data_IF_989575171229
#
_entry.id   IF_989575171229
#
_cell.length_a   1.000
_cell.length_b   1.000
_cell.length_c   1.000
_cell.angle_alpha   90.00
_cell.angle_beta   90.00
_cell.angle_gamma   90.00
#
_symmetry.space_group_name_H-M   'P 1'
#
loop_
_entity.id
_entity.type
_entity.pdbx_description
1 polymer ?
#
# COMPACT_ATOMS: atom_id res chain seq x y z
N UNK A 1 -12.11 -25.76 6.95
CA UNK A 1 -10.33 -25.10 7.11
C UNK A 1 -10.45 -23.49 7.09
N UNK A 2 -10.51 -22.76 8.48
CA UNK A 2 -10.70 -21.62 8.16
C UNK A 2 -9.01 -20.96 7.08
N UNK A 3 -8.81 -20.76 6.26
CA UNK A 3 -7.87 -20.39 5.57
C UNK A 3 -6.89 -19.48 6.57
N UNK A 4 -5.61 -19.87 6.83
CA UNK A 4 -4.97 -18.93 7.91
C UNK A 4 -4.49 -17.69 7.45
N UNK A 5 -5.26 -16.80 8.26
CA UNK A 5 -5.29 -15.05 7.78
C UNK A 5 -4.10 -14.78 7.69
N UNK A 6 -3.06 -15.14 7.79
CA UNK A 6 -1.86 -14.79 7.65
C UNK A 6 -1.33 -15.05 6.44
N UNK A 7 -1.31 -16.33 5.56
CA UNK A 7 -1.12 -17.66 4.44
C UNK A 7 -2.33 -16.50 3.46
N UNK A 8 -3.39 -16.23 3.79
CA UNK A 8 -3.94 -15.06 2.82
C UNK A 8 -3.59 -13.79 2.63
N UNK A 9 -3.52 -13.20 3.87
CA UNK A 9 -2.92 -11.71 3.83
C UNK A 9 -1.10 -11.92 3.09
N UNK A 10 0.00 -13.16 3.41
CA UNK A 10 1.03 -12.80 2.26
C UNK A 10 0.28 -13.32 0.73
N UNK A 11 -0.29 -13.85 0.46
CA UNK A 11 -0.81 -14.36 -1.24
C UNK A 11 -1.49 -13.15 -1.64
N UNK A 12 -2.69 -12.31 -0.41
CA UNK A 12 -2.89 -11.12 -1.21
C UNK A 12 -1.70 -9.75 -1.35
N UNK A 13 -0.61 -10.00 -0.34
CA UNK A 13 0.63 -8.84 -0.55
C UNK A 13 1.32 -9.50 -2.00
N UNK A 14 1.29 -10.90 -1.90
CA UNK A 14 1.96 -11.63 -3.43
C UNK A 14 1.65 -10.75 -4.48
N UNK A 15 0.05 -11.19 -4.73
CA UNK A 15 -0.78 -10.67 -5.50
C UNK A 15 -0.59 -9.12 -6.42
N UNK A 16 -0.36 -8.39 -5.19
CA UNK A 16 -0.49 -6.96 -5.18
C UNK A 16 0.92 -6.50 -5.54
N UNK A 17 1.65 -7.06 -5.18
CA UNK A 17 3.08 -6.46 -5.74
C UNK A 17 3.53 -7.23 -6.88
N UNK A 18 2.79 -8.26 -7.61
CA UNK A 18 2.93 -8.86 -9.07
C UNK A 18 2.12 -8.11 -10.22
N UNK A 19 1.30 -7.66 -9.98
CA UNK A 19 0.20 -6.85 -10.46
C UNK A 19 0.97 -5.09 -10.27
N UNK A 20 1.62 -4.64 -9.30
CA UNK A 20 2.42 -3.62 -9.90
C UNK A 20 3.17 -3.83 -10.33
N UNK A 21 4.27 -5.06 -9.99
CA UNK A 21 5.68 -4.60 -11.14
C UNK A 21 5.06 -5.44 -12.87
N UNK A 22 3.75 -5.90 -12.58
CA UNK A 22 2.97 -6.00 -13.89
C UNK A 22 3.21 -4.50 -14.54
N UNK A 23 2.50 -3.71 -14.15
CA UNK A 23 1.50 -2.37 -14.40
C UNK A 23 3.04 -1.35 -15.03
N UNK A 24 4.15 -1.34 -14.07
CA UNK A 24 5.57 -0.49 -14.16
C UNK A 24 6.01 -1.24 -15.47
N UNK A 25 6.04 -2.17 -15.47
CA UNK A 25 6.85 -3.03 -17.17
C UNK A 25 6.26 -2.48 -17.86
N UNK A 26 4.59 -2.80 -18.26
CA UNK A 26 3.52 -2.11 -19.30
C UNK A 26 3.79 -0.90 -19.33
N UNK A 27 3.66 0.30 -18.17
CA UNK A 27 3.98 1.84 -18.20
C UNK A 27 5.35 1.88 -18.52
N UNK A 28 6.38 1.63 -18.30
CA UNK A 28 8.29 1.71 -18.76
C UNK A 28 8.15 1.33 -20.62
N UNK A 29 7.58 0.14 -20.78
CA UNK A 29 7.08 -0.22 -22.40
C UNK A 29 6.62 0.40 -23.15
N UNK A 30 5.35 1.12 -22.82
CA UNK A 30 4.33 2.21 -23.34
C UNK A 30 5.42 3.66 -23.50
N UNK A 31 6.05 3.91 -22.52
CA UNK A 31 6.48 5.18 -22.53
C UNK A 31 7.85 5.05 -23.38
N UNK A 32 8.65 4.06 -24.03
CA UNK A 32 9.88 3.89 -24.75
C UNK A 32 9.03 4.00 -26.19
N UNK A 33 7.46 3.82 -26.65
CA UNK A 33 6.94 4.29 -27.55
C UNK A 33 6.43 5.50 -27.77
N UNK A 34 6.80 6.37 -27.16
CA UNK A 34 6.30 8.12 -26.93
C UNK A 34 4.60 8.10 -26.70
N UNK A 35 4.21 6.89 -26.13
CA UNK A 35 2.84 7.46 -25.27
C UNK A 35 2.66 8.43 -24.32
N UNK A 36 2.02 9.27 -24.51
CA UNK A 36 1.73 10.40 -23.64
C UNK A 36 0.84 10.18 -22.92
N UNK A 37 0.18 9.23 -22.74
CA UNK A 37 -1.02 8.68 -21.73
C UNK A 37 -0.71 8.53 -20.52
N UNK A 38 0.59 7.91 -19.99
CA UNK A 38 1.51 7.90 -18.61
C UNK A 38 0.84 8.32 -17.69
N UNK A 39 0.99 9.57 -17.55
CA UNK A 39 0.40 10.33 -15.81
C UNK A 39 -0.72 10.27 -15.14
N UNK A 40 -1.77 9.48 -16.23
CA UNK A 40 -3.09 9.12 -16.00
C UNK A 40 -2.86 7.79 -15.21
N UNK A 41 -2.29 6.50 -15.62
CA UNK A 41 -1.90 5.38 -15.35
C UNK A 41 -1.55 5.09 -13.92
N UNK A 42 -0.84 6.07 -13.36
CA UNK A 42 -0.40 5.74 -11.78
C UNK A 42 -1.27 6.18 -11.12
N UNK A 43 -2.93 6.35 -11.49
CA UNK A 43 -3.93 6.26 -10.27
C UNK A 43 -4.12 4.44 -11.09
N UNK A 44 -3.89 3.68 -11.77
CA UNK A 44 -4.47 2.04 -11.77
C UNK A 44 -3.29 1.54 -10.74
N UNK A 45 -2.25 1.89 -10.61
CA UNK A 45 -1.10 1.13 -9.78
C UNK A 45 -1.45 1.23 -8.01
N UNK A 46 -2.24 2.68 -7.97
CA UNK A 46 -3.09 2.29 -6.45
C UNK A 46 -3.71 1.51 -5.99
N UNK A 47 -4.32 0.75 -6.97
CA UNK A 47 -5.88 -0.14 -6.51
C UNK A 47 -4.94 -1.16 -6.02
N UNK A 48 -4.00 -2.11 -6.94
CA UNK A 48 -3.17 -3.18 -6.37
C UNK A 48 -2.18 -2.98 -5.42
N UNK A 49 -1.42 -1.37 -5.04
CA UNK A 49 -1.22 -1.07 -4.12
C UNK A 49 -2.12 -1.16 -2.93
N UNK A 50 -3.08 -0.66 -2.96
CA UNK A 50 -4.01 -0.97 -1.70
C UNK A 50 -3.99 -1.94 -1.04
N UNK A 51 -4.45 -2.85 -2.09
CA UNK A 51 -5.18 -4.71 -1.99
C UNK A 51 -3.84 -5.05 -1.41
N UNK A 52 -2.83 -4.99 -1.57
CA UNK A 52 -1.57 -5.42 -1.18
C UNK A 52 -0.96 -4.91 0.43
N UNK A 53 -1.26 -3.50 0.16
CA UNK A 53 -1.12 -3.22 1.99
C UNK A 53 -1.93 -4.12 2.99
N UNK A 54 -3.54 -3.81 2.03
CA UNK A 54 -4.65 -4.79 3.46
C UNK A 54 -4.46 -6.20 3.29
N UNK A 55 -3.57 -7.14 2.45
CA UNK A 55 -2.94 -8.27 2.72
C UNK A 55 -1.30 -8.12 3.69
N UNK A 56 -0.84 -6.98 3.43
CA UNK A 56 0.13 -6.65 4.08
C UNK A 56 -0.06 -7.18 5.54
N UNK A 57 -0.95 -6.42 6.05
CA UNK A 57 -1.58 -5.91 7.45
C UNK A 57 -2.45 -7.01 7.97
N UNK A 58 -3.39 -7.87 6.73
CA UNK A 58 -3.74 -9.34 7.51
C UNK A 58 -2.75 -10.19 7.61
N UNK A 59 -1.30 -10.33 7.15
CA UNK A 59 -0.12 -10.95 7.37
C UNK A 59 0.57 -10.85 8.55
N UNK A 60 0.76 -9.26 9.09
CA UNK A 60 1.12 -9.23 10.13
C UNK A 60 0.50 -9.37 11.49
N UNK A 61 -0.99 -8.86 11.46
CA UNK A 61 -2.14 -8.49 12.08
C UNK A 61 -2.70 -9.52 12.84
N UNK A 62 -2.67 -10.96 11.59
CA UNK A 62 -3.03 -12.16 11.80
C UNK A 62 -5.12 -12.07 11.49
N UNK A 63 -5.63 -10.56 11.63
CA UNK A 63 -6.89 -9.87 11.46
C UNK A 63 -7.37 -9.55 10.17
N UNK A 64 -8.52 -10.53 9.87
CA UNK A 64 -8.87 -9.94 8.41
C UNK A 64 -9.34 -8.25 8.06
N UNK A 65 -8.85 -7.62 7.20
CA UNK A 65 -8.74 -6.88 7.11
C UNK A 65 -10.30 -6.14 7.22
N UNK A 66 -10.97 -6.70 6.55
CA UNK A 66 -13.14 -6.54 7.05
C UNK A 66 -12.96 -6.61 8.26
N UNK A 67 -12.15 -7.08 9.19
CA UNK A 67 -12.89 -6.59 10.95
C UNK A 67 -11.85 -5.53 11.57
N UNK A 68 -10.81 -5.92 10.98
CA UNK A 68 -10.26 -4.16 11.14
C UNK A 68 -10.71 -3.15 10.59
N UNK A 69 -11.42 -2.88 9.73
CA UNK A 69 -12.17 -1.97 9.04
C UNK A 69 -13.40 -1.45 9.99
N UNK A 70 -13.94 -2.47 10.05
CA UNK A 70 -15.37 -2.89 11.15
C UNK A 70 -15.02 -1.89 12.74
N UNK A 71 -13.59 -2.36 12.89
CA UNK A 71 -13.43 -1.56 14.79
C UNK A 71 -13.01 -0.12 14.29
N UNK A 72 -12.23 0.04 13.03
CA UNK A 72 -11.83 1.50 12.79
C UNK A 72 -12.92 2.52 12.83
N UNK A 73 -14.21 1.92 11.79
CA UNK A 73 -15.43 2.33 11.78
C UNK A 73 -16.18 2.46 13.15
N UNK A 74 -15.98 1.72 14.05
CA UNK A 74 -16.36 1.70 15.34
C UNK A 74 -15.95 2.66 16.47
N UNK A 75 -14.71 2.96 16.46
CA UNK A 75 -14.61 4.50 17.22
C UNK A 75 -15.23 5.60 16.84
N UNK A 76 -15.23 6.03 18.04
CA UNK A 76 -15.49 8.14 18.50
C UNK A 76 -14.88 8.47 17.54
N UNK A 77 -15.79 9.40 16.59
CA UNK A 77 -15.28 10.25 15.41
C UNK A 77 -14.04 11.02 15.60
N UNK A 78 -13.36 11.22 17.03
CA UNK A 78 -12.71 12.56 17.88
C UNK A 78 -11.26 11.25 17.45
N UNK A 79 -11.81 9.93 18.38
CA UNK A 79 -10.38 8.76 18.40
C UNK A 79 -9.81 8.62 16.60
N UNK A 80 -10.96 8.64 15.82
CA UNK A 80 -10.81 7.92 14.39
C UNK A 80 -9.66 9.47 13.95
N UNK A 81 -10.18 10.83 14.29
CA UNK A 81 -9.76 11.81 13.82
C UNK A 81 -7.73 11.77 14.43
N UNK A 82 -7.85 11.69 15.57
CA UNK A 82 -6.56 11.84 15.84
C UNK A 82 -5.67 10.53 14.87
N UNK A 83 -6.65 9.11 15.63
CA UNK A 83 -5.50 8.28 15.16
C UNK A 83 -5.26 8.12 13.25
N UNK A 84 -5.89 8.75 12.62
CA UNK A 84 -5.65 9.26 11.14
C UNK A 84 -4.62 9.92 11.06
N UNK A 85 -4.59 11.13 12.48
CA UNK A 85 -3.70 12.17 11.54
C UNK A 85 -2.09 11.56 11.89
N UNK A 86 -2.36 11.13 13.34
CA UNK A 86 -1.24 10.28 13.79
C UNK A 86 -0.15 9.37 12.76
N UNK A 87 -1.02 8.47 12.14
CA UNK A 87 -0.96 7.85 11.18
C UNK A 87 0.08 8.79 9.94
N UNK A 88 -0.76 9.33 9.37
CA UNK A 88 -0.53 10.22 8.55
C UNK A 88 0.93 11.13 8.61
N UNK A 89 1.16 11.40 9.89
CA UNK A 89 2.42 11.72 10.46
C UNK A 89 3.69 11.05 11.03
N UNK A 90 3.35 10.06 11.19
CA UNK A 90 4.02 8.94 11.09
C UNK A 90 4.82 8.61 9.83
N UNK A 91 4.01 8.38 8.54
CA UNK A 91 4.23 8.03 7.17
C UNK A 91 5.15 9.46 6.73
N UNK A 92 4.77 10.50 7.26
CA UNK A 92 5.20 11.98 6.51
C UNK A 92 6.98 11.79 7.31
N UNK A 93 7.07 11.59 8.50
CA UNK A 93 8.52 11.12 9.17
C UNK A 93 9.28 10.40 8.58
N UNK A 94 8.55 9.00 8.17
CA UNK A 94 9.15 8.18 7.71
C UNK A 94 9.77 8.27 5.92
N UNK A 95 8.92 9.03 5.40
CA UNK A 95 9.38 9.21 4.36
C UNK A 95 10.53 10.50 4.39
N UNK A 96 10.57 11.25 5.10
CA UNK A 96 11.41 12.19 5.09
C UNK A 96 12.67 11.35 5.34
N UNK A 97 12.48 10.73 6.51
CA UNK A 97 14.37 10.09 7.04
C UNK A 97 14.69 8.82 5.54
N UNK A 98 13.64 8.36 4.84
CA UNK A 98 14.25 7.14 3.91
C UNK A 98 14.49 8.66 2.70
N UNK A 99 14.08 9.57 2.46
CA UNK A 99 15.06 10.36 1.39
C UNK A 99 15.83 10.76 1.70
N UNK A 100 16.23 11.00 2.87
CA UNK A 100 17.29 11.78 3.66
C UNK A 100 18.42 11.32 3.55
N UNK A 101 18.24 9.39 3.94
CA UNK A 101 19.16 8.82 4.29
C UNK A 101 19.75 8.20 2.25
N UNK A 102 18.48 8.19 1.68
CA UNK A 102 18.98 7.88 0.28
C UNK A 102 19.69 9.09 -0.29
N UNK A 103 19.65 9.97 -0.20
CA UNK A 103 20.56 11.55 -0.33
C UNK A 103 21.28 11.37 0.48
N UNK A 104 21.93 10.92 1.52
CA UNK A 104 23.44 10.93 2.07
C UNK A 104 24.23 9.63 1.59
N UNK A 105 23.45 8.29 1.17
CA UNK A 105 24.12 7.38 0.46
C UNK A 105 24.40 8.02 -0.80
N UNK A 106 24.07 8.84 -1.25
CA UNK A 106 24.48 9.32 -2.80
C UNK A 106 23.80 8.50 -3.82
N UNK A 107 22.88 7.47 -3.40
CA UNK A 107 21.72 6.63 -4.55
C UNK A 107 20.93 7.66 -5.37
#
# INVERSE_FOLDING_TARGET
MTPNIRIRGLVKGIVGLVVIVGLVYVLFWLNAREFSFIRWLVVLVALPGAYGLAGFIEFISGIPFRELSKRWAGLAGRQRGVLGVSIVILVLVLLIVVISLWDFMGL
#
